data_IF_349125648318
#
_entry.id   IF_349125648318
#
_cell.length_a   1.000
_cell.length_b   1.000
_cell.length_c   1.000
_cell.angle_alpha   90.00
_cell.angle_beta   90.00
_cell.angle_gamma   90.00
#
_symmetry.space_group_name_H-M   'P 1'
#
loop_
_entity.id
_entity.type
_entity.pdbx_description
1 polymer ?
#
# COMPACT_ATOMS: atom_id res chain seq x y z
N UNK A 1 72.80 -32.19 34.34
CA UNK A 1 71.22 -32.19 34.14
C UNK A 1 71.02 -31.00 34.31
N UNK A 2 70.43 -31.23 32.60
CA UNK A 2 70.63 -29.42 32.00
C UNK A 2 68.60 -29.22 31.83
N UNK A 3 68.08 -28.12 32.71
CA UNK A 3 66.65 -28.22 32.72
C UNK A 3 66.37 -26.87 31.46
N UNK A 4 66.12 -27.22 29.89
CA UNK A 4 65.39 -26.32 29.00
C UNK A 4 64.54 -25.97 29.35
N UNK A 5 64.59 -24.29 29.83
CA UNK A 5 62.92 -23.35 29.92
C UNK A 5 62.67 -22.99 28.69
N UNK A 6 61.45 -23.49 28.66
CA UNK A 6 60.64 -22.62 26.85
C UNK A 6 60.00 -21.66 27.73
N UNK A 7 60.72 -20.69 26.94
CA UNK A 7 59.84 -19.34 27.20
C UNK A 7 58.73 -19.33 26.05
N UNK A 8 57.02 -19.72 26.25
CA UNK A 8 56.15 -19.83 25.61
C UNK A 8 56.03 -18.23 25.52
N UNK A 9 55.45 -17.44 24.33
CA UNK A 9 55.41 -16.38 23.92
C UNK A 9 53.80 -16.33 23.88
N UNK A 10 53.24 -15.69 24.70
CA UNK A 10 51.88 -15.27 24.62
C UNK A 10 51.76 -13.94 23.63
N UNK A 11 51.05 -14.44 22.37
CA UNK A 11 50.22 -13.42 21.58
C UNK A 11 49.00 -13.48 21.90
N UNK A 12 48.91 -11.67 22.33
CA UNK A 12 47.36 -11.29 22.60
C UNK A 12 47.08 -10.73 21.13
N UNK A 13 46.60 -11.61 20.69
CA UNK A 13 45.26 -11.03 19.08
C UNK A 13 44.26 -10.42 19.64
N UNK A 14 44.49 -9.50 19.32
CA UNK A 14 43.72 -8.29 19.93
C UNK A 14 42.67 -8.40 18.56
N UNK A 15 41.45 -9.19 18.61
CA UNK A 15 40.14 -9.33 17.72
C UNK A 15 39.26 -7.65 17.76
N UNK A 16 39.48 -7.21 16.99
CA UNK A 16 38.82 -5.71 16.58
C UNK A 16 37.75 -5.92 16.18
N UNK A 17 36.58 -5.95 17.08
CA UNK A 17 35.20 -6.18 16.84
C UNK A 17 34.84 -4.63 15.54
N UNK A 18 35.24 -4.62 14.83
CA UNK A 18 34.42 -3.88 13.73
C UNK A 18 32.96 -4.23 13.23
N UNK A 19 32.63 -3.46 14.23
CA UNK A 19 30.72 -3.75 13.77
C UNK A 19 30.72 -3.10 12.82
N UNK A 20 29.69 -3.97 11.23
CA UNK A 20 29.63 -3.73 10.08
C UNK A 20 28.43 -3.54 10.17
N UNK A 21 27.51 -2.25 10.61
CA UNK A 21 26.27 -1.75 10.43
C UNK A 21 26.13 -2.04 8.65
N UNK A 22 25.88 -3.67 8.38
CA UNK A 22 24.92 -3.68 7.17
C UNK A 22 24.33 -2.83 7.20
N UNK A 23 23.51 -1.91 6.38
CA UNK A 23 22.60 -0.78 6.18
C UNK A 23 21.86 -1.91 5.18
N UNK A 24 21.31 -2.67 5.70
CA UNK A 24 19.78 -3.16 5.11
C UNK A 24 19.39 -2.17 4.14
N UNK A 25 19.20 -2.18 2.97
CA UNK A 25 18.74 -1.50 1.67
C UNK A 25 16.83 -2.17 2.16
N UNK A 26 16.22 -2.26 2.26
CA UNK A 26 14.97 -2.06 2.30
C UNK A 26 14.30 -2.39 0.55
N UNK A 27 14.75 -3.31 -0.04
CA UNK A 27 14.47 -3.47 -1.43
C UNK A 27 12.91 -3.72 -0.95
N UNK A 28 12.05 -2.67 -1.38
CA UNK A 28 10.98 -2.89 -1.30
C UNK A 28 10.22 -3.91 -2.58
N UNK A 29 10.00 -5.01 -1.78
CA UNK A 29 9.76 -6.22 -2.47
C UNK A 29 8.01 -5.40 -2.75
N UNK A 30 7.51 -4.74 -4.07
CA UNK A 30 6.72 -4.83 -4.98
C UNK A 30 6.15 -5.41 -4.99
N UNK A 31 4.87 -6.20 -4.04
CA UNK A 31 4.42 -7.55 -4.08
C UNK A 31 3.39 -7.40 -5.74
N UNK A 32 3.49 -8.56 -6.24
CA UNK A 32 2.97 -8.74 -7.43
C UNK A 32 1.72 -7.72 -8.19
N UNK A 33 2.69 -6.59 -8.85
CA UNK A 33 1.75 -5.43 -9.57
C UNK A 33 1.14 -5.86 -10.39
N UNK A 34 -0.06 -6.57 -10.65
CA UNK A 34 -0.47 -6.92 -11.67
C UNK A 34 -1.22 -5.63 -12.12
N UNK A 35 -1.67 -5.45 -13.81
CA UNK A 35 -2.15 -4.49 -14.32
C UNK A 35 -3.14 -4.86 -14.31
N UNK A 36 -4.74 -4.76 -13.96
CA UNK A 36 -6.08 -4.94 -14.73
C UNK A 36 -6.90 -3.96 -14.24
N UNK A 37 -7.93 -4.68 -15.36
CA UNK A 37 -9.35 -4.01 -15.00
C UNK A 37 -10.33 -4.00 -14.08
N UNK A 38 -10.72 -3.20 -13.52
CA UNK A 38 -12.12 -3.59 -12.65
C UNK A 38 -13.58 -2.70 -12.96
N UNK A 39 -14.51 -3.50 -12.70
CA UNK A 39 -15.62 -2.93 -12.48
C UNK A 39 -16.13 -3.08 -11.28
N UNK A 40 -17.15 -1.39 -11.07
CA UNK A 40 -17.31 -1.54 -9.51
C UNK A 40 -18.41 -0.10 -9.28
N UNK A 41 -18.15 0.04 -8.04
CA UNK A 41 -19.52 1.36 -7.66
C UNK A 41 -18.00 2.03 -7.10
N UNK A 42 -18.10 3.41 -7.13
CA UNK A 42 -17.03 4.11 -6.27
C UNK A 42 -17.82 4.57 -4.94
N UNK A 43 -16.83 4.25 -3.82
CA UNK A 43 -17.53 4.31 -2.48
C UNK A 43 -16.56 5.07 -1.81
N UNK A 44 -17.31 6.05 -0.50
CA UNK A 44 -16.67 6.49 0.45
C UNK A 44 -16.30 5.29 1.73
N UNK A 45 -14.94 5.07 1.70
CA UNK A 45 -14.91 3.88 3.04
C UNK A 45 -15.34 3.79 3.95
N UNK A 46 -15.08 5.48 4.77
CA UNK A 46 -16.03 5.21 6.17
C UNK A 46 -17.43 5.47 6.30
N UNK A 47 -18.45 5.63 5.18
CA UNK A 47 -19.37 5.49 5.40
C UNK A 47 -20.07 4.22 4.39
N UNK A 48 -19.39 3.07 3.92
CA UNK A 48 -19.64 2.69 3.26
C UNK A 48 -19.43 1.49 4.56
N UNK A 49 -18.21 0.97 4.74
CA UNK A 49 -17.48 0.00 6.27
C UNK A 49 -18.52 0.33 7.38
N UNK A 50 -18.61 1.94 7.91
CA UNK A 50 -18.63 2.33 9.12
C UNK A 50 -20.44 2.56 9.45
N UNK A 51 -21.14 2.71 8.52
CA UNK A 51 -22.52 2.82 8.13
C UNK A 51 -23.16 2.21 6.96
N UNK A 52 -23.08 1.21 6.53
CA UNK A 52 -23.28 0.52 5.70
C UNK A 52 -24.31 1.29 4.76
N UNK A 53 -23.55 2.47 3.94
CA UNK A 53 -24.13 3.25 3.04
C UNK A 53 -23.36 3.81 2.10
N UNK A 54 -24.14 3.67 0.73
CA UNK A 54 -23.53 3.66 -0.22
C UNK A 54 -24.95 3.87 -1.31
N UNK A 55 -24.55 4.28 -2.30
CA UNK A 55 -25.68 4.92 -3.79
C UNK A 55 -25.95 6.05 -4.17
N UNK A 56 -26.79 6.86 -4.98
CA UNK A 56 -26.88 7.75 -5.26
C UNK A 56 -27.63 8.50 -4.13
N UNK A 57 -28.26 8.10 -3.33
CA UNK A 57 -29.34 9.09 -1.80
C UNK A 57 -27.29 9.96 -1.00
N UNK A 58 -26.28 8.99 -1.15
CA UNK A 58 -25.41 8.75 -0.37
C UNK A 58 -24.24 10.04 -1.26
N UNK A 59 -24.39 10.13 -2.17
CA UNK A 59 -23.71 10.60 -2.85
C UNK A 59 -22.97 11.99 -2.74
N UNK A 60 -23.80 13.02 -2.11
CA UNK A 60 -23.62 14.09 -1.66
C UNK A 60 -22.65 13.90 -0.38
N UNK A 61 -22.62 13.26 0.93
CA UNK A 61 -22.23 12.92 1.90
C UNK A 61 -21.22 11.97 1.95
N UNK A 62 -21.09 11.09 0.45
CA UNK A 62 -19.92 10.57 0.18
C UNK A 62 -18.94 11.87 -0.43
N UNK A 63 -18.92 12.46 -0.79
CA UNK A 63 -18.50 13.77 -1.44
C UNK A 63 -17.81 14.85 -0.61
N UNK A 64 -18.47 15.05 0.38
CA UNK A 64 -18.12 15.68 1.96
C UNK A 64 -16.80 15.24 2.68
N UNK A 65 -17.33 13.95 2.71
CA UNK A 65 -16.28 13.01 3.25
C UNK A 65 -14.99 12.53 2.58
N UNK A 66 -14.93 12.99 1.22
CA UNK A 66 -14.04 12.28 0.86
C UNK A 66 -13.00 13.91 0.40
N UNK A 67 -13.66 14.70 0.23
CA UNK A 67 -12.90 16.05 0.46
C UNK A 67 -12.44 16.78 1.82
N UNK A 68 -12.79 16.05 2.40
CA UNK A 68 -12.27 15.91 3.84
C UNK A 68 -11.28 15.10 4.14
N UNK A 69 -10.72 14.63 3.26
CA UNK A 69 -9.79 13.30 2.90
C UNK A 69 -10.18 11.88 3.04
N UNK A 70 -11.12 11.22 3.78
CA UNK A 70 -11.68 10.23 3.91
C UNK A 70 -11.61 9.51 2.50
N UNK A 71 -10.87 8.29 1.98
CA UNK A 71 -10.45 7.33 1.05
C UNK A 71 -11.69 6.98 0.10
N UNK A 72 -11.58 6.96 -1.16
CA UNK A 72 -12.32 6.49 -1.58
C UNK A 72 -11.92 4.98 -2.36
N UNK A 73 -12.61 4.31 -2.61
CA UNK A 73 -12.27 3.18 -3.40
C UNK A 73 -13.20 2.88 -4.72
N UNK A 74 -12.97 1.54 -4.71
CA UNK A 74 -14.07 0.30 -5.97
C UNK A 74 -14.31 -0.56 -5.26
N UNK A 75 -15.95 -0.54 -5.51
CA UNK A 75 -16.65 -1.73 -4.72
C UNK A 75 -16.70 -3.07 -5.76
N UNK A 76 -16.12 -3.69 -6.45
CA UNK A 76 -16.54 -4.83 -7.08
C UNK A 76 -17.47 -5.65 -7.20
N UNK A 77 -18.15 -5.55 -5.73
CA UNK A 77 -19.71 -6.80 -5.55
C UNK A 77 -19.31 -7.39 -4.82
N UNK A 78 -17.57 -7.69 -4.19
CA UNK A 78 -17.02 -9.02 -3.66
C UNK A 78 -16.36 -8.15 -2.37
N UNK A 79 -14.87 -7.36 -3.12
CA UNK A 79 -14.18 -6.62 -2.76
C UNK A 79 -13.95 -5.37 -3.25
N UNK A 80 -13.16 -4.30 -1.74
CA UNK A 80 -12.86 -2.99 -2.05
C UNK A 80 -11.60 -3.00 -2.94
N UNK A 81 -11.15 -2.20 -3.27
CA UNK A 81 -9.90 -2.05 -4.10
C UNK A 81 -9.73 -0.33 -3.83
N UNK A 82 -9.00 -0.38 -2.49
CA UNK A 82 -8.79 0.99 -1.68
C UNK A 82 -7.89 1.99 -3.44
N UNK A 83 -8.11 3.45 -3.36
CA UNK A 83 -7.50 4.30 -4.29
C UNK A 83 -6.24 4.32 -3.28
N UNK A 84 -5.04 4.40 -4.42
CA UNK A 84 -3.59 4.50 -3.89
C UNK A 84 -2.92 5.26 -4.60
N UNK A 85 -1.60 6.46 -4.16
CA UNK A 85 -0.84 6.93 -4.39
C UNK A 85 0.28 6.27 -4.94
N UNK A 86 0.39 6.10 -6.19
CA UNK A 86 2.58 5.88 -5.82
C UNK A 86 3.20 6.83 -6.09
N UNK A 87 2.81 8.37 -6.73
CA UNK A 87 3.28 9.85 -6.76
C UNK A 87 3.05 10.64 -5.52
N UNK A 88 2.29 10.11 -4.47
CA UNK A 88 2.04 10.65 -3.57
C UNK A 88 1.31 11.94 -3.61
N UNK A 89 0.69 12.33 -4.71
CA UNK A 89 -0.82 13.06 -4.58
C UNK A 89 -2.09 12.74 -4.01
N UNK A 90 -3.15 13.35 -3.97
CA UNK A 90 -3.89 12.89 -3.51
C UNK A 90 -5.09 11.84 -4.71
N UNK A 91 -5.02 10.58 -3.63
CA UNK A 91 -5.51 9.26 -4.76
C UNK A 91 -7.21 9.35 -4.59
N UNK A 92 -7.77 10.38 -4.42
CA UNK A 92 -9.46 10.39 -4.44
C UNK A 92 -9.48 11.22 -5.89
N UNK A 93 -8.71 11.96 -6.04
CA UNK A 93 -8.61 12.75 -7.56
C UNK A 93 -8.94 12.30 -8.78
N UNK A 94 -8.94 10.74 -8.96
CA UNK A 94 -9.41 10.12 -10.15
C UNK A 94 -10.69 9.36 -9.52
N UNK A 95 -10.90 9.15 -8.80
CA UNK A 95 -12.93 9.11 -7.97
C UNK A 95 -13.40 10.29 -8.01
N UNK A 96 -13.16 10.98 -7.63
CA UNK A 96 -14.47 12.15 -7.02
C UNK A 96 -15.36 12.66 -8.17
N UNK A 97 -15.15 12.67 -9.29
CA UNK A 97 -16.48 12.47 -10.74
C UNK A 97 -17.12 11.77 -10.30
N UNK A 98 -17.15 10.19 -10.07
CA UNK A 98 -17.47 8.91 -10.32
C UNK A 98 -18.21 8.36 -8.69
N UNK A 99 -18.44 9.52 -7.83
CA UNK A 99 -18.14 9.14 -6.49
C UNK A 99 -20.47 8.57 -6.44
N UNK A 100 -20.15 7.56 -5.94
CA UNK A 100 -21.45 6.27 -6.26
C UNK A 100 -21.54 6.09 -7.23
N UNK A 101 -21.04 6.11 -8.69
CA UNK A 101 -21.05 5.67 -10.04
C UNK A 101 -20.76 4.48 -9.56
N UNK A 102 -21.61 3.51 -10.67
CA UNK A 102 -20.74 2.35 -11.76
C UNK A 102 -19.40 3.30 -12.36
N UNK A 103 -18.39 2.26 -12.52
CA UNK A 103 -16.86 2.76 -13.12
C UNK A 103 -16.44 1.27 -13.49
N UNK A 104 -15.94 1.44 -14.49
CA UNK A 104 -14.50 0.81 -15.53
C UNK A 104 -12.79 1.37 -14.72
N UNK A 105 -12.35 0.94 -14.27
CA UNK A 105 -10.84 1.31 -13.87
C UNK A 105 -10.02 0.59 -13.90
N UNK A 106 -9.12 0.87 -14.60
CA UNK A 106 -7.64 0.49 -14.87
C UNK A 106 -6.72 1.07 -14.44
N UNK A 107 -6.03 0.07 -13.61
CA UNK A 107 -4.88 0.37 -13.50
C UNK A 107 -3.75 -0.95 -12.20
N UNK A 108 -3.00 -0.45 -11.95
CA UNK A 108 -2.49 -1.69 -10.95
C UNK A 108 -2.83 -2.00 -9.67
N UNK A 109 -3.06 -3.46 -9.81
CA UNK A 109 -3.37 -3.63 -7.79
C UNK A 109 -2.17 -4.30 -7.39
N UNK A 110 -2.32 -3.81 -6.15
CA UNK A 110 -1.33 -4.66 -5.56
C UNK A 110 -2.09 -4.73 -4.04
N UNK A 111 -1.38 -5.86 -3.31
CA UNK A 111 -1.53 -6.40 -2.11
C UNK A 111 -1.24 -6.98 -1.16
N UNK A 112 -1.17 -5.98 0.23
CA UNK A 112 -0.61 -6.26 1.12
C UNK A 112 -1.32 -6.59 2.68
N UNK A 113 -1.11 -7.81 3.46
CA UNK A 113 -1.68 -8.13 4.93
C UNK A 113 -3.06 -8.52 4.11
N UNK A 114 -3.84 -8.48 3.49
CA UNK A 114 -5.25 -8.95 3.22
C UNK A 114 -5.31 -7.47 2.60
N UNK A 115 -5.18 -6.58 2.36
CA UNK A 115 -5.71 -4.68 1.84
C UNK A 115 -5.15 -5.30 0.70
N UNK A 116 -6.19 -4.83 -0.21
CA UNK A 116 -5.95 -4.28 -1.94
C UNK A 116 -5.95 -2.82 -2.15
N UNK A 117 -4.73 -2.19 -2.63
CA UNK A 117 -4.80 -1.24 -3.22
C UNK A 117 -4.97 -1.48 -4.77
N UNK A 118 -5.55 -0.04 -5.34
CA UNK A 118 -5.41 0.30 -7.01
C UNK A 118 -5.06 1.51 -7.20
N UNK A 119 -3.54 1.31 -7.25
CA UNK A 119 -3.14 2.77 -8.42
C UNK A 119 -3.52 2.87 -9.96
N UNK A 120 -4.60 4.01 -9.81
CA UNK A 120 -5.67 3.89 -10.80
C UNK A 120 -4.66 4.73 -11.97
N UNK A 121 -5.16 4.01 -13.27
CA UNK A 121 -4.59 4.73 -14.22
C UNK A 121 -5.31 5.19 -15.25
N UNK A 122 -6.85 4.99 -15.24
CA UNK A 122 -7.95 5.44 -16.01
C UNK A 122 -8.92 4.97 -15.69
N UNK A 123 -10.19 5.83 -15.03
CA UNK A 123 -11.54 5.59 -14.62
C UNK A 123 -12.18 6.16 -15.58
N UNK A 124 -13.57 5.01 -16.14
CA UNK A 124 -14.74 5.11 -16.85
C UNK A 124 -15.94 4.90 -16.58
N UNK A 125 -16.69 5.44 -16.92
CA UNK A 125 -18.59 5.31 -16.61
C UNK A 125 -18.51 4.18 -17.28
N UNK A 126 -19.30 3.20 -16.17
CA UNK A 126 -19.98 1.61 -16.54
C UNK A 126 -21.24 2.06 -16.59
N UNK A 127 -21.98 1.80 -17.48
CA UNK A 127 -23.19 1.41 -17.75
C UNK A 127 -24.14 0.43 -16.94
#
# INVERSE_FOLDING_TARGET
MIMKIALSALVLAAAGVGGAYAWQAHAHEHGDAKKTQITGQVVDIACFVGHNSSGAKHAKCAETCARAGNPLAVFDGKQIFLSVSMDHKNPNTKLMPFIEKKVKVTGTVMEKAGFKGIAIEKVEAAE
#
